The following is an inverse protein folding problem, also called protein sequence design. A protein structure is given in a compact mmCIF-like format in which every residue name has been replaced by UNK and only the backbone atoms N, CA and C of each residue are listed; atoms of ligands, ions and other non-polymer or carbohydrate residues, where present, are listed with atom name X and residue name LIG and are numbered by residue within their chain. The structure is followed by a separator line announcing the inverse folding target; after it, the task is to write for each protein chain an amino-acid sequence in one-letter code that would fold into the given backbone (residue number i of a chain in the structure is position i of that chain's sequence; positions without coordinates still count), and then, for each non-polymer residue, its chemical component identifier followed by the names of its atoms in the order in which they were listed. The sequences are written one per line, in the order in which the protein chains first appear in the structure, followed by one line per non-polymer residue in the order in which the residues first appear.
data_IF_353491971776
#
_entry.id   IF_353491971776
#
_cell.length_a   1.000
_cell.length_b   1.000
_cell.length_c   1.000
_cell.angle_alpha   90.00
_cell.angle_beta   90.00
_cell.angle_gamma   90.00
#
_symmetry.space_group_name_H-M   'P 1'
#
loop_
_entity.id
_entity.type
_entity.pdbx_description
1 polymer ?
#
# COMPACT_ATOMS: atom_id res chain seq x y z
N UNK A 1 17.46 14.44 1.84
CA UNK A 1 16.34 15.23 1.70
C UNK A 1 15.67 15.03 2.82
N UNK A 2 15.05 15.65 2.85
CA UNK A 2 13.51 16.28 4.25
C UNK A 2 12.65 14.71 4.35
N UNK A 3 12.55 14.66 5.39
CA UNK A 3 11.70 13.24 5.23
C UNK A 3 10.03 14.03 5.23
N UNK A 4 9.32 13.44 4.74
CA UNK A 4 7.98 13.20 4.10
C UNK A 4 6.74 12.71 5.30
N UNK A 5 6.49 14.20 5.69
CA UNK A 5 5.36 14.25 7.22
C UNK A 5 4.33 13.08 7.09
N UNK A 6 3.92 12.08 7.44
CA UNK A 6 2.73 11.01 7.56
C UNK A 6 1.25 12.09 7.70
N UNK A 7 0.96 12.54 6.64
CA UNK A 7 -0.79 13.05 7.08
C UNK A 7 -1.83 11.74 7.73
N UNK A 8 -1.39 11.58 9.15
CA UNK A 8 -2.48 10.59 9.63
C UNK A 8 -4.10 11.28 9.78
N UNK A 9 -4.57 10.37 9.34
CA UNK A 9 -6.16 10.59 9.71
C UNK A 9 -6.69 9.55 11.40
N UNK A 10 -7.46 10.68 11.81
CA UNK A 10 -7.56 10.01 13.25
C UNK A 10 -8.48 8.76 13.26
N UNK A 11 -8.93 7.63 14.03
CA UNK A 11 -9.72 6.99 14.14
C UNK A 11 -10.89 7.08 14.31
N UNK A 12 -11.69 8.31 14.69
CA UNK A 12 -12.69 8.96 14.40
C UNK A 12 -13.58 9.30 12.79
N UNK A 13 -12.41 9.86 12.24
CA UNK A 13 -12.19 10.29 10.91
C UNK A 13 -12.81 9.11 9.98
N UNK A 14 -11.90 7.60 10.54
CA UNK A 14 -11.74 6.54 9.86
C UNK A 14 -13.33 5.80 9.71
N UNK A 15 -13.40 6.10 11.06
CA UNK A 15 -15.15 5.53 11.43
C UNK A 15 -16.14 6.30 10.87
N UNK A 16 -16.20 7.27 10.80
CA UNK A 16 -17.22 8.57 9.96
C UNK A 16 -16.90 7.97 8.16
N UNK A 17 -16.37 7.78 8.02
CA UNK A 17 -15.88 7.24 6.32
C UNK A 17 -16.35 6.15 6.44
N UNK A 18 -16.02 5.20 6.88
CA UNK A 18 -16.54 3.85 6.69
C UNK A 18 -17.96 3.32 7.21
N UNK A 19 -18.16 4.03 7.87
CA UNK A 19 -20.20 4.22 8.39
C UNK A 19 -20.56 3.69 7.10
N UNK A 20 -20.45 4.59 6.10
CA UNK A 20 -21.51 4.88 4.89
C UNK A 20 -21.18 3.50 4.10
N UNK A 21 -22.04 2.51 3.86
CA UNK A 21 -22.24 1.51 2.96
C UNK A 21 -21.76 1.97 1.29
N UNK A 22 -20.94 0.90 1.00
CA UNK A 22 -21.06 0.68 -0.37
C UNK A 22 -21.19 -0.42 -0.94
N UNK A 23 -21.61 0.06 -2.05
CA UNK A 23 -22.71 -1.44 -2.22
C UNK A 23 -21.53 -2.18 -3.54
N UNK A 24 -21.97 -3.66 -3.13
CA UNK A 24 -21.07 -4.67 -3.16
C UNK A 24 -19.75 -5.12 -2.45
N UNK A 25 -19.21 -4.22 -1.85
CA UNK A 25 -18.37 -4.18 -0.31
C UNK A 25 -19.03 -4.85 0.56
N UNK A 26 -17.97 -6.17 0.55
CA UNK A 26 -18.49 -7.40 1.72
C UNK A 26 -17.62 -7.54 3.18
N UNK A 27 -17.90 -7.83 3.90
CA UNK A 27 -17.56 -7.90 5.40
C UNK A 27 -15.43 -8.42 5.04
N UNK A 28 -15.34 -8.98 4.13
CA UNK A 28 -14.08 -10.08 3.78
C UNK A 28 -13.29 -8.36 3.24
N UNK A 29 -14.02 -8.00 2.19
CA UNK A 29 -13.24 -6.82 1.50
C UNK A 29 -12.82 -5.39 2.69
N UNK A 30 -13.80 -5.72 3.55
CA UNK A 30 -13.38 -4.53 4.46
C UNK A 30 -12.06 -5.09 5.69
N UNK A 31 -12.29 -6.29 5.57
CA UNK A 31 -11.14 -6.39 6.50
C UNK A 31 -9.50 -6.82 5.50
N UNK A 32 -9.88 -6.93 4.25
CA UNK A 32 -8.88 -7.05 3.56
C UNK A 32 -8.43 -5.27 3.04
N UNK A 33 -9.52 -4.31 3.43
CA UNK A 33 -8.96 -2.68 3.12
C UNK A 33 -8.07 -2.69 4.72
N UNK A 34 -8.22 -3.55 5.47
CA UNK A 34 -7.26 -3.30 6.69
C UNK A 34 -7.78 -2.54 8.19
N UNK A 35 -9.43 -1.96 7.60
CA UNK A 35 -10.09 -1.09 8.51
C UNK A 35 -10.16 -1.57 10.04
N UNK A 36 -10.23 -3.16 10.35
CA UNK A 36 -9.81 -3.48 11.93
C UNK A 36 -8.79 -2.68 12.36
N UNK A 37 -7.56 -2.68 11.68
CA UNK A 37 -6.42 -2.85 12.28
C UNK A 37 -6.61 -1.49 12.34
N UNK A 38 -6.78 -0.70 11.60
CA UNK A 38 -6.67 1.09 11.73
C UNK A 38 -7.51 1.62 13.07
N UNK A 39 -8.45 0.31 13.36
CA UNK A 39 -9.51 0.99 14.63
C UNK A 39 -9.64 0.28 15.63
N UNK A 40 -8.12 -0.41 15.49
CA UNK A 40 -8.41 -1.45 16.91
C UNK A 40 -7.97 -0.50 18.06
N UNK A 41 -7.89 -1.00 19.38
CA UNK A 41 -8.52 -0.92 20.12
C UNK A 41 -6.69 -1.15 21.16
N UNK A 42 -5.79 -1.87 21.04
CA UNK A 42 -4.65 -1.78 20.95
C UNK A 42 -3.91 -0.82 20.14
N UNK A 43 -3.29 -0.07 20.75
CA UNK A 43 -2.43 1.50 20.28
C UNK A 43 -1.48 1.05 19.12
N UNK A 44 -1.30 -0.41 19.16
CA UNK A 44 0.19 -0.74 18.90
C UNK A 44 0.17 -1.35 17.27
N UNK A 45 -0.86 -1.69 17.16
CA UNK A 45 -1.69 -2.54 15.71
C UNK A 45 -1.47 -0.82 14.83
N UNK A 46 -2.72 -0.17 15.19
CA UNK A 46 -2.85 1.45 14.28
C UNK A 46 -1.72 2.01 14.08
N UNK A 47 -0.13 2.05 14.76
CA UNK A 47 0.70 2.65 15.07
C UNK A 47 1.38 1.60 14.04
N UNK A 48 1.75 0.37 14.38
CA UNK A 48 2.77 -0.26 13.29
C UNK A 48 2.23 -0.31 11.69
N UNK A 49 0.51 -0.03 11.36
CA UNK A 49 0.28 0.37 10.08
C UNK A 49 0.54 1.69 9.71
N UNK A 50 0.60 2.22 10.23
CA UNK A 50 1.33 3.90 9.76
C UNK A 50 3.11 4.04 9.83
N UNK A 51 3.26 3.64 10.78
CA UNK A 51 4.78 3.14 10.92
C UNK A 51 5.42 2.27 9.24
N UNK A 52 4.50 1.56 8.49
CA UNK A 52 4.50 1.40 7.28
C UNK A 52 4.40 2.15 6.06
N UNK A 53 3.05 3.36 5.76
CA UNK A 53 3.32 4.18 5.43
C UNK A 53 4.51 4.73 5.39
N UNK A 54 4.62 5.36 6.61
CA UNK A 54 5.91 6.52 7.24
C UNK A 54 7.11 5.66 6.70
N UNK A 55 7.46 3.89 6.41
CA UNK A 55 8.65 3.28 6.01
C UNK A 55 8.18 3.65 4.29
N UNK A 56 7.51 3.68 3.44
CA UNK A 56 7.31 3.30 2.32
C UNK A 56 7.69 4.79 2.01
N UNK A 57 7.49 5.90 2.77
CA UNK A 57 7.61 7.40 2.35
C UNK A 57 9.26 7.63 2.58
N UNK A 58 9.85 7.02 3.20
CA UNK A 58 10.92 6.87 3.38
C UNK A 58 11.94 6.60 2.15
N UNK A 59 11.43 5.15 2.08
CA UNK A 59 11.98 4.39 0.83
C UNK A 59 11.80 5.04 -0.34
N UNK A 60 10.64 5.29 -0.38
CA UNK A 60 10.20 6.37 -1.78
C UNK A 60 10.85 7.85 -2.50
N UNK A 61 11.59 8.39 -1.07
CA UNK A 61 12.48 9.43 -1.43
C UNK A 61 11.84 10.53 -2.29
N UNK A 62 10.47 10.55 -1.69
CA UNK A 62 9.55 11.68 -3.05
C UNK A 62 10.29 13.00 -3.11
N UNK A 63 10.85 13.64 -4.38
CA UNK A 63 10.85 15.09 -4.19
C UNK A 63 10.49 15.88 -4.55
N UNK A 64 8.93 15.96 -4.71
CA UNK A 64 7.81 16.66 -5.16
C UNK A 64 7.50 16.66 -6.67
N UNK A 65 7.68 16.41 -7.46
CA UNK A 65 8.15 16.25 -9.00
C UNK A 65 7.50 14.77 -9.92
N UNK A 66 6.79 14.05 -8.69
CA UNK A 66 7.07 12.10 -9.01
C UNK A 66 5.51 12.56 -9.80
N UNK A 67 5.14 11.70 -10.66
CA UNK A 67 3.78 11.07 -10.93
C UNK A 67 3.85 9.22 -10.44
N UNK A 68 3.06 9.96 -9.26
CA UNK A 68 2.98 8.30 -8.65
C UNK A 68 1.34 7.96 -8.71
N UNK A 69 1.63 5.94 -8.73
CA UNK A 69 0.79 5.59 -8.95
C UNK A 69 0.51 4.94 -7.25
N UNK A 70 -0.69 4.76 -6.84
CA UNK A 70 -0.76 4.31 -5.18
C UNK A 70 -2.06 2.95 -6.10
N UNK A 71 -1.39 1.99 -6.70
CA UNK A 71 -2.42 0.40 -6.62
C UNK A 71 -2.73 -0.35 -4.93
N UNK A 72 -3.91 -0.28 -4.99
CA UNK A 72 -4.37 -0.87 -3.96
C UNK A 72 -4.90 -0.01 -2.84
N UNK A 73 -5.18 1.38 -3.11
CA UNK A 73 -5.40 2.50 -2.38
C UNK A 73 -5.91 1.92 -1.22
N UNK A 74 -7.27 0.82 -1.39
CA UNK A 74 -8.05 0.51 -0.04
C UNK A 74 -9.24 2.05 -0.12
N UNK A 75 -9.28 2.35 1.61
CA UNK A 75 -9.68 3.70 1.71
C UNK A 75 -8.88 4.59 1.28
N UNK A 76 -7.68 4.99 1.30
CA UNK A 76 -7.38 5.89 0.74
C UNK A 76 -6.18 6.58 1.83
N UNK A 77 -5.99 5.88 2.85
CA UNK A 77 -5.31 6.69 4.62
C UNK A 77 -3.89 7.20 3.92
N UNK A 78 -3.29 6.60 2.80
CA UNK A 78 -2.11 7.38 2.27
C UNK A 78 -1.92 8.56 1.12
N UNK A 79 -3.00 8.47 0.40
CA UNK A 79 -3.59 9.36 -0.42
C UNK A 79 -2.76 11.22 0.13
N UNK A 80 -3.19 10.90 1.29
CA UNK A 80 -3.15 12.27 1.75
C UNK A 80 -1.32 12.85 1.94
N UNK A 81 -0.79 11.99 2.28
CA UNK A 81 0.64 12.19 2.59
C UNK A 81 1.33 11.92 0.95
N UNK A 82 1.26 11.29 -0.37
CA UNK A 82 1.21 11.35 -1.56
C UNK A 82 0.99 12.97 -2.26
N UNK A 83 -0.30 12.89 -1.78
CA UNK A 83 -0.60 14.38 -2.45
C UNK A 83 0.23 15.53 -2.06
N UNK A 84 0.82 15.60 -1.02
CA UNK A 84 1.86 16.46 -0.59
C UNK A 84 2.72 16.42 -0.90
N UNK A 85 3.50 15.58 -1.31
CA UNK A 85 4.74 14.97 -1.61
C UNK A 85 5.36 14.81 -2.82
N UNK A 86 4.14 14.43 -3.81
CA UNK A 86 4.38 14.56 -4.87
C UNK A 86 3.53 15.33 -5.92
N UNK A 87 3.90 15.61 -7.53
CA UNK A 87 3.47 16.30 -8.61
C UNK A 87 1.94 15.88 -8.80
N UNK A 88 1.97 14.86 -8.98
CA UNK A 88 0.43 14.03 -9.47
C UNK A 88 0.11 13.08 -8.76
N UNK A 89 -1.05 12.66 -8.37
CA UNK A 89 -0.95 11.14 -7.66
C UNK A 89 -2.53 10.50 -8.44
N UNK A 90 -1.90 9.07 -8.98
CA UNK A 90 -3.14 8.54 -9.34
C UNK A 90 -3.31 6.95 -8.23
N UNK A 91 -4.90 6.39 -8.73
CA UNK A 91 -5.11 5.53 -7.70
C UNK A 91 -5.90 4.39 -8.16
N UNK A 92 -5.69 3.07 -7.86
CA UNK A 92 -6.33 2.02 -8.30
C UNK A 92 -7.37 1.37 -7.18
N UNK A 93 -8.02 0.85 -6.92
CA UNK A 93 -8.63 -0.17 -6.21
C UNK A 93 -9.81 -0.63 -6.92
N UNK A 94 -10.15 -1.98 -6.17
CA UNK A 94 -11.92 -2.46 -6.89
C UNK A 94 -12.76 -1.43 -6.06
N UNK A 95 -12.67 -1.22 -4.88
CA UNK A 95 -13.93 -0.47 -4.29
C UNK A 95 -13.24 1.61 -3.67
N UNK A 96 -13.01 2.14 -4.77
CA UNK A 96 -12.22 3.36 -4.36
C UNK A 96 -13.08 4.34 -3.60
N UNK A 97 -14.77 4.08 -3.31
CA UNK A 97 -15.55 5.30 -3.13
C UNK A 97 -15.18 5.83 -1.79
N UNK A 98 -14.71 4.95 -0.80
CA UNK A 98 -14.42 5.26 0.84
C UNK A 98 -12.79 6.30 0.57
N UNK A 99 -11.56 6.08 -0.68
CA UNK A 99 -11.09 7.14 -0.83
C UNK A 99 -10.93 8.01 -1.85
N UNK A 100 -12.00 8.40 -2.12
CA UNK A 100 -12.80 9.31 -3.23
C UNK A 100 -13.47 10.25 -2.50
N UNK A 101 -13.98 9.73 -1.05
CA UNK A 101 -14.64 10.58 -0.09
C UNK A 101 -13.76 11.09 0.26
N UNK A 102 -12.67 10.59 1.25
CA UNK A 102 -11.61 11.12 1.71
C UNK A 102 -11.27 12.10 1.32
N UNK A 103 -10.60 11.94 -0.09
CA UNK A 103 -9.97 12.96 -1.05
C UNK A 103 -10.70 14.34 -1.57
N UNK A 104 -12.17 13.93 -1.07
CA UNK A 104 -13.26 15.28 -1.34
C UNK A 104 -13.26 15.80 -0.23
N UNK A 105 -13.22 15.30 0.76
CA UNK A 105 -13.49 15.91 2.22
C UNK A 105 -12.04 17.01 2.52
N UNK A 106 -11.05 15.68 2.20
CA UNK A 106 -9.70 16.67 1.98
C UNK A 106 -9.46 17.99 0.91
N UNK A 107 -10.18 17.58 0.11
CA UNK A 107 -10.07 19.26 -1.32
C UNK A 107 -8.62 18.44 -1.89
N UNK A 108 -8.25 16.97 -1.79
CA UNK A 108 -6.82 16.23 -2.57
C UNK A 108 -7.57 16.37 -3.97
N UNK A 109 -6.40 16.51 -4.76
CA UNK A 109 -6.52 16.15 -6.46
C UNK A 109 -5.93 15.27 -6.60
N UNK A 110 -6.82 13.75 -6.76
CA UNK A 110 -6.28 12.45 -7.08
C UNK A 110 -7.13 11.63 -8.18
N UNK A 111 -6.63 11.24 -8.99
CA UNK A 111 -7.03 10.63 -10.37
C UNK A 111 -7.22 9.05 -10.22
N UNK A 112 -8.30 8.63 -9.70
CA UNK A 112 -9.12 7.79 -9.74
C UNK A 112 -8.93 7.04 -11.19
N UNK A 113 -8.22 5.97 -11.07
CA UNK A 113 -8.45 5.18 -12.34
C UNK A 113 -8.90 3.44 -11.99
N UNK A 114 -10.20 3.24 -13.35
CA UNK A 114 -10.54 1.78 -12.91
C UNK A 114 -9.50 0.56 -13.25
N UNK A 115 -8.18 0.93 -13.71
CA UNK A 115 -7.57 -0.34 -14.03
C UNK A 115 -5.94 0.42 -14.78
N UNK A 116 -4.92 -0.81 -14.57
CA UNK A 116 -3.52 -0.50 -15.01
C UNK A 116 -3.61 -0.61 -16.52
N UNK A 117 -4.56 -0.88 -17.43
CA UNK A 117 -4.86 -0.52 -18.69
C UNK A 117 -5.29 1.10 -18.63
N UNK A 118 -5.84 1.65 -18.07
CA UNK A 118 -6.29 3.12 -17.99
C UNK A 118 -4.80 4.19 -17.90
N UNK A 119 -3.43 3.63 -17.37
CA UNK A 119 -2.07 3.97 -16.72
C UNK A 119 -1.46 4.33 -18.38
N UNK A 120 -1.21 5.25 -19.09
CA UNK A 120 -0.51 5.49 -19.95
C UNK A 120 1.38 4.47 -20.06
N UNK A 121 1.18 4.24 -20.87
CA UNK A 121 2.90 3.71 -20.68
C UNK A 121 4.00 4.64 -20.81
N UNK A 122 4.95 4.04 -19.93
CA UNK A 122 6.57 4.92 -19.03
C UNK A 122 5.49 6.45 -18.87
N UNK A 123 4.37 6.81 -17.96
CA UNK A 123 4.03 7.70 -17.39
C UNK A 123 4.11 7.60 -16.10
N UNK A 124 4.26 6.98 -15.34
CA UNK A 124 4.59 6.86 -13.73
C UNK A 124 5.70 6.95 -13.44
N UNK A 125 6.03 7.76 -12.47
CA UNK A 125 7.58 7.58 -11.59
C UNK A 125 7.58 6.39 -10.78
N UNK A 126 6.81 6.92 -9.92
CA UNK A 126 6.97 5.92 -8.92
C UNK A 126 5.62 4.88 -8.56
N UNK A 127 5.58 3.89 -8.67
CA UNK A 127 4.32 2.79 -8.23
C UNK A 127 4.68 2.78 -6.47
N UNK A 128 3.54 2.75 -5.76
CA UNK A 128 3.39 2.62 -4.80
C UNK A 128 2.21 1.05 -4.34
N UNK A 129 2.67 -0.09 -4.34
CA UNK A 129 1.82 -1.30 -3.86
C UNK A 129 1.45 -1.66 -2.30
N UNK A 130 0.76 -1.10 -1.61
CA UNK A 130 1.07 -1.25 -0.19
C UNK A 130 0.13 -2.46 0.37
N UNK A 131 0.39 -3.46 0.63
CA UNK A 131 -0.20 -4.77 0.69
C UNK A 131 -1.37 -5.18 0.17
N UNK A 132 -1.42 -5.00 -0.80
CA UNK A 132 -2.84 -5.55 -2.03
C UNK A 132 -1.45 -6.87 -2.34
N UNK A 133 -0.64 -6.94 -3.45
CA UNK A 133 -0.15 -7.82 -4.20
C UNK A 133 -0.20 -9.58 -3.73
N UNK A 134 -0.21 -9.62 -2.70
CA UNK A 134 -0.61 -10.89 -1.69
C UNK A 134 -1.80 -11.29 -2.20
N UNK A 135 -2.62 -10.45 -2.52
CA UNK A 135 -4.27 -10.74 -2.93
C UNK A 135 -4.57 -10.96 -4.45
N UNK A 136 -3.41 -10.74 -5.39
CA UNK A 136 -3.86 -10.41 -6.98
C UNK A 136 -3.27 -11.76 -7.20
N UNK A 137 -3.87 -12.29 -8.54
CA UNK A 137 -3.66 -13.43 -9.35
C UNK A 137 -3.72 -12.88 -10.77
N UNK A 138 -3.03 -13.31 -11.45
CA UNK A 138 -1.84 -13.67 -11.37
C UNK A 138 -0.71 -12.99 -11.19
N UNK A 139 0.05 -12.50 -10.26
CA UNK A 139 1.14 -11.57 -9.97
C UNK A 139 2.09 -11.15 -11.38
N UNK A 140 2.21 -12.54 -11.80
CA UNK A 140 3.42 -12.34 -12.77
C UNK A 140 2.91 -10.92 -14.16
N UNK A 141 1.33 -10.86 -14.17
CA UNK A 141 0.90 -10.37 -15.37
C UNK A 141 0.94 -8.60 -14.60
N UNK A 142 0.73 -8.32 -13.11
CA UNK A 142 0.01 -7.17 -12.26
C UNK A 142 1.55 -6.72 -12.77
N UNK A 143 3.13 -7.23 -12.69
CA UNK A 143 4.60 -7.16 -12.09
C UNK A 143 4.53 -6.63 -13.74
N UNK A 144 4.42 -7.16 -14.76
CA UNK A 144 4.75 -7.02 -16.05
C UNK A 144 4.17 -5.36 -16.67
N UNK A 145 2.59 -5.36 -16.47
CA UNK A 145 2.16 -4.00 -16.05
C UNK A 145 2.42 -3.16 -15.60
N UNK A 146 3.15 -3.02 -14.77
CA UNK A 146 3.72 -2.26 -13.74
C UNK A 146 4.69 -1.66 -14.23
N UNK A 147 6.08 -2.73 -14.81
CA UNK A 147 6.95 -2.28 -15.15
C UNK A 147 6.63 -1.70 -17.00
N UNK A 148 5.82 -1.69 -17.74
CA UNK A 148 5.42 -1.19 -18.63
C UNK A 148 4.76 0.44 -18.53
N UNK A 149 4.78 0.50 -17.21
CA UNK A 149 4.01 1.62 -17.09
C UNK A 149 5.14 2.56 -16.40
N UNK A 150 6.25 1.95 -15.82
CA UNK A 150 7.25 2.94 -15.27
C UNK A 150 7.98 3.55 -15.97
N UNK A 151 8.19 4.64 -16.24
CA UNK A 151 8.97 5.72 -16.98
C UNK A 151 10.47 4.77 -16.66
N UNK A 152 11.74 5.21 -17.96
CA UNK A 152 12.99 4.69 -17.51
C UNK A 152 13.41 4.94 -15.92
N UNK A 153 14.36 4.57 -15.27
CA UNK A 153 14.49 4.46 -13.66
C UNK A 153 13.60 4.93 -12.76
N UNK A 154 12.34 4.37 -13.18
CA UNK A 154 10.83 4.42 -12.31
C UNK A 154 11.59 3.59 -10.89
N UNK A 155 10.71 3.41 -10.61
CA UNK A 155 10.65 3.02 -9.01
C UNK A 155 9.47 2.24 -8.63
N UNK A 156 9.20 0.76 -7.80
CA UNK A 156 8.63 -0.11 -7.23
C UNK A 156 8.87 0.50 -5.71
N UNK A 157 7.98 0.48 -4.86
CA UNK A 157 7.61 0.44 -3.38
C UNK A 157 6.48 -0.61 -2.91
N UNK A 158 6.96 -1.51 -2.45
CA UNK A 158 5.87 -2.30 -1.80
C UNK A 158 6.30 -3.02 -0.75
N UNK A 159 4.69 -3.20 -0.13
CA UNK A 159 4.48 -3.84 1.44
C UNK A 159 3.99 -5.03 1.49
N UNK A 160 4.58 -5.60 2.06
CA UNK A 160 3.57 -6.80 2.53
C UNK A 160 3.73 -7.95 4.21
N UNK A 161 3.15 -8.42 3.84
CA UNK A 161 3.46 -9.65 5.31
C UNK A 161 4.37 -10.41 4.98
N UNK A 162 4.76 -11.01 6.26
CA UNK A 162 6.07 -11.97 5.97
C UNK A 162 5.56 -13.31 6.00
N UNK A 163 4.40 -13.75 6.22
CA UNK A 163 3.91 -14.88 6.84
C UNK A 163 4.32 -15.84 7.66
N UNK A 164 5.59 -15.43 8.25
CA UNK A 164 6.65 -16.03 8.75
C UNK A 164 5.44 -16.24 10.70
N UNK A 165 5.98 -17.22 11.64
CA UNK A 165 5.25 -17.54 12.64
C UNK A 165 5.33 -16.56 13.63
N UNK A 166 6.35 -15.82 13.52
CA UNK A 166 5.70 -14.37 14.50
C UNK A 166 4.52 -13.59 13.62
N UNK A 167 4.59 -13.00 12.71
CA UNK A 167 3.24 -12.82 12.11
C UNK A 167 2.09 -13.42 12.05
N UNK A 168 2.16 -14.76 12.19
CA UNK A 168 0.66 -15.45 12.67
C UNK A 168 0.29 -15.79 13.75
N UNK A 169 1.44 -15.61 14.94
CA UNK A 169 0.94 -15.65 16.45
C UNK A 169 0.64 -13.63 17.08
N UNK A 170 1.48 -12.90 16.10
CA UNK A 170 0.57 -11.13 16.14
C UNK A 170 -0.29 -10.89 15.43
N UNK A 171 -0.94 -11.78 14.94
CA UNK A 171 -2.62 -12.42 13.69
C UNK A 171 -3.13 -12.04 15.12
N UNK A 172 -3.27 -13.79 15.59
CA UNK A 172 -3.71 -14.49 16.65
C UNK A 172 -3.57 -13.25 18.48
N UNK A 173 -2.98 -13.06 18.44
CA UNK A 173 -2.82 -11.62 19.70
C UNK A 173 -3.76 -10.60 19.10
N UNK A 174 -3.66 -10.19 18.15
CA UNK A 174 -4.31 -9.08 17.54
C UNK A 174 -6.08 -9.66 17.19
N UNK A 175 -6.35 -10.20 17.64
CA UNK A 175 -7.82 -11.12 17.55
C UNK A 175 -7.91 -11.79 16.11
N UNK A 176 -6.81 -11.14 15.07
CA UNK A 176 -7.31 -11.60 13.60
C UNK A 176 -7.57 -13.11 13.66
N UNK A 177 -7.10 -14.11 14.61
CA UNK A 177 -6.67 -15.46 14.57
C UNK A 177 -8.07 -16.12 13.48
N UNK A 178 -7.73 -17.28 12.66
CA UNK A 178 -9.11 -17.94 12.38
C UNK A 178 -10.18 -16.70 11.03
N UNK A 179 -9.75 -15.64 11.06
CA UNK A 179 -10.14 -15.00 10.02
C UNK A 179 -9.59 -15.15 9.04
N UNK A 180 -9.90 -15.39 7.64
CA UNK A 180 -9.87 -16.00 6.19
C UNK A 180 -8.15 -15.68 6.12
N UNK A 181 -7.69 -17.08 5.34
CA UNK A 181 -6.09 -16.60 4.63
C UNK A 181 -6.46 -16.18 3.18
N UNK A 182 -6.98 -15.17 3.08
CA UNK A 182 -6.83 -14.22 1.85
C UNK A 182 -5.66 -14.00 0.99
N UNK A 183 -4.24 -14.42 1.46
CA UNK A 183 -2.74 -13.72 0.96
C UNK A 183 -2.60 -15.72 -0.26
N UNK A 184 -2.63 -14.72 -1.41
CA UNK A 184 -2.09 -15.81 -2.38
C UNK A 184 -0.74 -16.60 -2.02
N UNK A 185 0.16 -14.91 -1.63
CA UNK A 185 1.69 -15.57 -1.52
C UNK A 185 1.83 -14.16 -0.59
N UNK A 186 3.73 -14.22 -0.31
CA UNK A 186 4.40 -13.55 0.77
C UNK A 186 5.17 -12.56 -0.12
N UNK A 187 5.70 -11.47 1.19
CA UNK A 187 6.55 -10.45 -0.18
C UNK A 187 7.50 -10.60 -0.44
N UNK A 188 8.29 -12.06 0.21
CA UNK A 188 9.19 -12.69 -0.34
C UNK A 188 9.52 -13.48 -1.74
N UNK A 189 8.05 -13.93 -2.27
CA UNK A 189 7.38 -14.39 -3.53
C UNK A 189 7.34 -13.12 -4.27
N UNK A 190 6.33 -11.69 -3.76
CA UNK A 190 6.59 -11.06 -4.50
C UNK A 190 7.65 -9.99 -5.38
N UNK A 191 9.13 -10.09 -4.28
CA UNK A 191 10.15 -9.36 -4.74
C UNK A 191 10.99 -10.37 -5.88
N UNK A 192 10.99 -11.64 -5.50
CA UNK A 192 11.30 -12.31 -6.58
C UNK A 192 10.94 -12.36 -7.96
N UNK A 193 9.74 -11.88 -8.04
CA UNK A 193 8.52 -11.69 -9.84
C UNK A 193 9.05 -10.73 -9.50
N UNK A 194 8.95 -9.36 -9.13
CA UNK A 194 9.75 -8.07 -9.61
C UNK A 194 10.99 -8.39 -9.89
N UNK A 195 11.86 -9.33 -9.14
CA UNK A 195 13.20 -9.21 -9.76
C UNK A 195 13.12 -9.81 -11.25
N UNK A 196 12.93 -11.04 -11.20
CA UNK A 196 12.40 -11.73 -12.63
C UNK A 196 12.13 -10.68 -13.85
N UNK A 197 11.11 -9.61 -13.42
CA UNK A 197 11.09 -8.27 -14.45
C UNK A 197 12.20 -7.28 -14.92
N UNK A 198 13.41 -7.72 -13.97
CA UNK A 198 14.90 -7.19 -14.05
C UNK A 198 14.90 -5.86 -13.32
N UNK A 199 13.75 -5.59 -12.55
CA UNK A 199 14.50 -4.35 -11.29
C UNK A 199 15.28 -5.03 -9.98
N UNK A 200 16.00 -4.04 -9.24
CA UNK A 200 17.11 -4.35 -8.48
C UNK A 200 16.79 -3.69 -7.27
N UNK A 201 16.78 -4.53 -5.98
CA UNK A 201 16.67 -4.46 -5.03
C UNK A 201 17.54 -2.89 -4.27
N UNK A 202 16.72 -1.75 -4.06
CA UNK A 202 17.74 -0.64 -3.69
C UNK A 202 17.32 -0.68 -1.88
N UNK A 203 16.53 -0.55 -1.45
CA UNK A 203 16.57 -0.77 0.21
C UNK A 203 15.48 -1.73 0.86
N UNK A 204 15.43 -2.54 1.54
CA UNK A 204 14.61 -2.91 2.36
C UNK A 204 14.65 -2.84 3.76
N UNK A 205 13.32 -2.64 4.34
CA UNK A 205 13.08 -2.02 6.04
C UNK A 205 12.13 -3.65 6.58
N UNK A 206 12.94 -3.93 7.25
CA UNK A 206 12.06 -5.02 8.50
C UNK A 206 11.19 -4.35 9.71
N UNK A 207 9.63 -4.34 9.33
CA UNK A 207 8.95 -4.07 10.61
C UNK A 207 8.30 -5.28 11.70
N UNK A 208 7.98 -4.50 13.38
CA UNK A 208 8.53 -3.04 13.58
C UNK A 208 9.70 -2.80 13.60
N UNK A 209 10.77 -3.51 13.78
CA UNK A 209 12.59 -2.95 13.88
C UNK A 209 12.93 -3.84 13.33
N UNK A 210 14.23 -4.04 13.32
CA UNK A 210 15.44 -4.90 12.26
C UNK A 210 16.09 -5.95 12.58
N UNK A 211 15.76 -5.90 14.50
CA UNK A 211 16.40 -6.68 15.02
C UNK A 211 15.02 -7.79 15.59
N UNK A 212 14.19 -7.72 15.55
CA UNK A 212 12.42 -8.50 15.62
C UNK A 212 12.49 -9.19 14.54
N UNK A 213 11.98 -10.00 14.75
CA UNK A 213 11.21 -11.20 13.50
C UNK A 213 9.93 -9.96 13.06
N UNK A 214 10.15 -9.85 11.85
CA UNK A 214 10.03 -8.90 10.49
C UNK A 214 8.35 -9.61 10.51
N UNK A 215 7.26 -8.46 11.42
CA UNK A 215 5.56 -8.80 10.59
C UNK A 215 5.87 -8.60 9.46
N UNK A 216 6.25 -7.28 9.13
CA UNK A 216 5.97 -6.66 7.42
C UNK A 216 7.73 -6.22 6.76
N UNK A 217 7.63 -6.10 5.47
CA UNK A 217 8.81 -5.63 5.06
C UNK A 217 8.18 -4.86 3.96
N UNK A 218 9.25 -3.69 3.70
CA UNK A 218 8.69 -2.82 2.82
C UNK A 218 10.12 -2.79 2.16
N UNK A 219 9.93 -2.84 0.45
CA UNK A 219 11.27 -2.92 -0.20
C UNK A 219 11.15 -2.03 -1.11
N UNK A 220 12.18 -1.49 -1.54
CA UNK A 220 12.37 -0.41 -2.30
C UNK A 220 13.00 -0.92 -3.86
N UNK A 221 12.80 -1.08 -4.96
CA UNK A 221 12.95 -1.82 -6.17
C UNK A 221 13.57 -1.25 -7.42
N UNK A 222 14.61 -0.24 -8.24
CA UNK A 222 14.30 -0.16 -9.01
C UNK A 222 14.61 -0.59 -10.81
N UNK A 223 14.25 -0.12 -11.70
CA UNK A 223 15.10 -0.37 -13.33
C UNK A 223 16.44 0.19 -12.99
N UNK A 224 17.46 -0.30 -13.75
CA UNK A 224 18.74 0.29 -13.87
C UNK A 224 18.53 1.03 -15.62
#
# INVERSE_FOLDING_TARGET
MAKVPISRISQQEIRQLTNTPVIGLTDSDRDEMAIPSYLHGNPLIPWLMWKRYATIAELAQFSGNEHVLEFGCGIGLFLPTLAQACKTVSAIDLYPQYAQELCRKKGLSVSFLQSLASVADHSVDVIVAADVLEHVEPLKEYVEAFLQKLKPGGRIIVSGPTENLAYRIGRIAAGFGGKGDYHHTDIDSIEEQIFRGGMQRQAIRKLPLTYLPALFKVIALSKN
#
